data_IF_224687503701
#
_entry.id   IF_224687503701
#
_cell.length_a   1.000
_cell.length_b   1.000
_cell.length_c   1.000
_cell.angle_alpha   90.00
_cell.angle_beta   90.00
_cell.angle_gamma   90.00
#
_symmetry.space_group_name_H-M   'P 1'
#
loop_
_entity.id
_entity.type
_entity.pdbx_description
1 polymer ?
#
# COMPACT_ATOMS: atom_id res chain seq x y z
N UNK A 1 14.72 3.05 -9.64
CA UNK A 1 14.55 3.78 -11.29
C UNK A 1 13.11 3.59 -11.32
N UNK A 2 12.55 4.55 -12.12
CA UNK A 2 10.99 4.34 -12.93
C UNK A 2 10.82 5.30 -13.62
N UNK A 3 10.07 4.91 -14.56
CA UNK A 3 9.91 5.32 -16.18
C UNK A 3 8.35 6.38 -15.71
N UNK A 4 8.40 7.37 -15.86
CA UNK A 4 7.08 8.58 -15.86
C UNK A 4 6.83 9.01 -17.25
N UNK A 5 5.95 8.35 -17.63
CA UNK A 5 5.12 8.79 -18.90
C UNK A 5 4.25 9.72 -18.65
N UNK A 6 4.33 10.55 -19.43
CA UNK A 6 2.87 12.19 -19.57
C UNK A 6 2.84 12.02 -20.84
N UNK A 7 1.54 11.82 -21.05
CA UNK A 7 0.54 12.02 -21.93
C UNK A 7 -0.47 13.75 -21.78
N UNK A 8 0.13 14.63 -22.66
CA UNK A 8 -0.64 16.01 -22.80
C UNK A 8 -0.77 16.12 -23.98
N UNK A 9 -1.18 17.66 -23.76
CA UNK A 9 -1.40 18.39 -25.50
C UNK A 9 -0.20 18.14 -26.02
N UNK A 10 0.29 18.44 -26.97
CA UNK A 10 1.39 18.87 -27.74
C UNK A 10 2.52 20.11 -26.98
N UNK A 11 1.45 20.89 -26.94
CA UNK A 11 2.46 22.73 -26.31
C UNK A 11 2.58 22.54 -24.97
N UNK A 12 2.43 21.43 -24.39
CA UNK A 12 3.19 21.19 -22.92
C UNK A 12 4.70 20.65 -22.92
N UNK A 13 4.57 19.91 -24.07
CA UNK A 13 6.05 19.38 -24.52
C UNK A 13 7.59 20.10 -24.02
N UNK A 14 7.66 21.33 -24.62
CA UNK A 14 8.72 22.10 -24.38
C UNK A 14 8.59 22.47 -22.41
N UNK A 15 8.14 22.89 -22.20
CA UNK A 15 7.44 23.09 -20.63
C UNK A 15 8.23 21.53 -19.60
N UNK A 16 7.34 20.34 -20.24
CA UNK A 16 8.13 19.16 -19.66
C UNK A 16 9.22 18.63 -19.91
N UNK A 17 10.09 19.30 -20.89
CA UNK A 17 11.25 19.28 -21.13
C UNK A 17 12.24 20.17 -20.60
N UNK A 18 11.80 21.14 -19.91
CA UNK A 18 12.12 22.36 -18.72
C UNK A 18 12.41 21.42 -17.99
N UNK A 19 11.16 20.39 -17.34
CA UNK A 19 11.43 20.33 -15.98
C UNK A 19 12.22 19.17 -15.89
N UNK A 20 12.30 17.91 -17.02
CA UNK A 20 13.44 17.60 -17.25
C UNK A 20 14.98 17.89 -16.85
N UNK A 21 15.11 19.11 -17.95
CA UNK A 21 16.72 19.54 -17.95
C UNK A 21 16.81 20.22 -16.38
N UNK A 22 16.07 21.01 -15.94
CA UNK A 22 15.96 21.47 -13.99
C UNK A 22 16.17 20.37 -13.36
N UNK A 23 15.58 19.34 -13.14
CA UNK A 23 15.75 17.95 -12.25
C UNK A 23 16.89 17.44 -12.81
N UNK A 24 17.98 17.52 -14.13
CA UNK A 24 18.77 16.96 -14.91
C UNK A 24 18.33 15.44 -14.76
N UNK A 25 17.72 14.96 -15.16
CA UNK A 25 17.11 14.27 -16.47
C UNK A 25 17.37 13.48 -17.52
N UNK A 26 18.40 13.00 -17.59
CA UNK A 26 19.51 13.10 -18.48
C UNK A 26 18.55 11.89 -20.00
N UNK A 27 17.89 10.94 -19.49
CA UNK A 27 17.10 9.96 -20.16
C UNK A 27 15.49 10.49 -20.37
N UNK A 28 15.47 11.32 -21.24
CA UNK A 28 13.88 11.81 -21.74
C UNK A 28 13.86 11.82 -23.34
N UNK A 29 12.49 10.91 -23.17
CA UNK A 29 12.06 10.45 -24.65
C UNK A 29 11.01 11.53 -24.84
N UNK A 30 10.40 11.78 -26.58
CA UNK A 30 9.49 12.22 -27.24
C UNK A 30 8.93 11.60 -27.89
N UNK A 31 7.97 11.00 -27.90
CA UNK A 31 7.36 10.19 -28.99
C UNK A 31 6.36 11.27 -29.82
N UNK A 32 6.34 11.02 -30.92
CA UNK A 32 5.71 11.52 -32.01
C UNK A 32 3.72 12.45 -31.71
N UNK A 33 3.75 13.37 -32.04
CA UNK A 33 2.55 13.69 -31.74
C UNK A 33 1.30 12.67 -32.87
N UNK A 34 0.60 12.53 -31.01
CA UNK A 34 -0.74 11.44 -32.30
C UNK A 34 -1.78 12.14 -32.81
N UNK A 35 -3.16 11.58 -33.89
CA UNK A 35 -3.66 12.16 -34.17
C UNK A 35 -4.58 13.37 -33.85
N UNK A 36 -4.68 12.93 -32.15
CA UNK A 36 -5.63 13.69 -31.13
C UNK A 36 -4.65 14.66 -30.51
N UNK A 37 -3.19 15.07 -31.76
CA UNK A 37 -3.00 16.13 -30.90
C UNK A 37 -2.18 16.23 -29.62
N UNK A 38 -2.10 14.88 -28.91
CA UNK A 38 -1.59 14.44 -27.82
C UNK A 38 0.20 13.69 -28.10
N UNK A 39 0.85 14.32 -27.08
CA UNK A 39 2.25 13.96 -27.03
C UNK A 39 2.43 12.90 -25.79
N UNK A 40 2.93 11.61 -26.16
CA UNK A 40 3.48 10.98 -25.06
C UNK A 40 5.29 11.42 -24.57
N UNK A 41 5.05 12.01 -23.75
CA UNK A 41 6.90 12.16 -22.75
C UNK A 41 7.14 11.40 -21.81
N UNK A 42 8.17 10.60 -21.82
CA UNK A 42 8.82 9.51 -21.14
C UNK A 42 10.07 9.92 -20.52
N UNK A 43 10.00 9.62 -19.30
CA UNK A 43 11.58 9.81 -18.94
C UNK A 43 11.88 9.22 -17.83
N UNK A 44 13.07 8.18 -17.52
CA UNK A 44 13.67 7.89 -16.41
C UNK A 44 14.26 8.40 -15.81
N UNK A 45 13.50 7.93 -14.26
CA UNK A 45 13.65 8.98 -13.08
C UNK A 45 14.07 8.30 -11.82
N UNK A 46 15.08 8.56 -11.05
CA UNK A 46 15.62 7.71 -9.96
C UNK A 46 14.84 8.14 -8.95
N UNK A 47 15.40 7.57 -7.79
CA UNK A 47 14.61 7.10 -6.64
C UNK A 47 13.77 8.78 -6.29
N UNK A 48 15.34 9.36 -6.03
CA UNK A 48 15.58 10.47 -4.53
C UNK A 48 14.90 11.99 -5.62
N UNK A 49 14.63 11.96 -6.85
CA UNK A 49 14.20 12.74 -7.86
C UNK A 49 12.60 12.80 -8.19
N UNK A 50 12.31 11.38 -7.55
CA UNK A 50 10.71 11.28 -8.23
C UNK A 50 9.72 12.00 -7.63
N UNK A 51 9.63 12.09 -6.16
CA UNK A 51 8.46 13.17 -5.98
C UNK A 51 8.64 14.59 -6.61
N UNK A 52 9.54 15.38 -6.68
CA UNK A 52 9.87 16.33 -6.94
C UNK A 52 9.41 16.69 -8.60
N UNK A 53 9.67 15.34 -9.05
CA UNK A 53 9.35 15.35 -10.31
C UNK A 53 7.57 15.12 -10.81
N UNK A 54 6.90 14.75 -9.91
CA UNK A 54 6.03 14.44 -9.91
C UNK A 54 4.74 15.22 -9.34
N UNK A 55 5.67 15.99 -8.38
CA UNK A 55 4.82 17.38 -8.03
C UNK A 55 4.77 18.38 -8.68
N UNK A 56 6.35 18.43 -9.75
CA UNK A 56 6.12 19.49 -10.88
C UNK A 56 5.18 19.43 -11.67
N UNK A 57 5.25 18.23 -12.46
CA UNK A 57 4.02 17.46 -13.37
C UNK A 57 3.08 18.11 -13.04
N UNK A 58 2.21 17.47 -11.52
CA UNK A 58 1.04 18.08 -11.08
C UNK A 58 0.40 18.93 -11.10
N UNK A 59 1.48 20.07 -10.65
CA UNK A 59 0.99 21.40 -10.67
C UNK A 59 1.04 22.14 -12.15
N UNK A 60 1.59 21.57 -12.77
CA UNK A 60 1.81 22.05 -14.41
C UNK A 60 0.36 21.34 -15.07
N UNK A 61 -0.02 20.17 -14.75
CA UNK A 61 -0.79 19.29 -15.48
C UNK A 61 -2.12 19.73 -15.01
N UNK A 62 -2.42 20.74 -13.15
CA UNK A 62 -3.66 20.42 -13.11
C UNK A 62 -4.86 20.99 -13.84
N UNK A 63 -4.40 21.87 -14.48
CA UNK A 63 -5.58 22.76 -15.37
C UNK A 63 -6.14 21.95 -16.56
N UNK A 64 -5.08 20.92 -17.03
CA UNK A 64 -5.44 20.13 -18.72
C UNK A 64 -6.19 18.65 -18.32
N UNK A 65 -7.81 18.97 -18.63
CA UNK A 65 -8.58 17.85 -18.33
C UNK A 65 -7.73 16.62 -19.25
N UNK A 66 -7.12 16.49 -20.62
CA UNK A 66 -6.69 15.68 -21.02
C UNK A 66 -4.94 14.73 -20.95
N UNK A 67 -4.71 15.79 -19.62
CA UNK A 67 -3.27 14.76 -19.22
C UNK A 67 -2.95 13.89 -18.33
N UNK A 68 -2.26 13.13 -18.51
CA UNK A 68 -2.33 11.80 -17.63
C UNK A 68 -0.94 11.74 -17.49
N UNK A 69 -0.62 11.59 -16.05
CA UNK A 69 1.12 11.06 -16.06
C UNK A 69 0.83 9.01 -15.15
N UNK A 70 1.45 8.81 -16.15
CA UNK A 70 1.42 7.23 -15.69
C UNK A 70 2.77 6.73 -15.07
N UNK A 71 3.57 6.13 -14.18
CA UNK A 71 4.45 5.51 -13.55
C UNK A 71 4.48 4.35 -13.46
N UNK A 72 5.95 3.71 -14.54
CA UNK A 72 5.94 2.61 -14.76
C UNK A 72 6.88 1.98 -14.00
N UNK A 73 7.15 1.11 -13.25
CA UNK A 73 8.02 0.40 -12.35
C UNK A 73 9.40 -0.29 -13.34
N UNK A 74 10.50 0.06 -13.19
CA UNK A 74 11.78 -0.30 -14.18
C UNK A 74 12.16 -1.57 -12.97
N UNK A 75 11.97 -2.54 -13.84
CA UNK A 75 13.00 -3.52 -12.83
C UNK A 75 14.67 -3.54 -13.54
N UNK A 76 15.16 -3.04 -14.30
CA UNK A 76 16.58 -3.00 -14.82
C UNK A 76 16.57 -2.07 -15.80
N UNK A 77 17.61 -1.19 -15.95
CA UNK A 77 17.83 0.07 -16.82
C UNK A 77 19.49 -0.22 -16.81
N UNK A 78 19.84 -0.54 -18.15
CA UNK A 78 21.31 -0.37 -18.68
C UNK A 78 21.26 0.28 -19.77
N UNK A 79 22.93 1.22 -19.87
CA UNK A 79 23.96 1.38 -18.76
C UNK A 79 23.30 1.92 -17.72
N UNK A 80 24.13 1.30 -16.18
CA UNK A 80 23.89 2.16 -15.54
C UNK A 80 23.98 3.53 -15.79
N UNK A 81 23.33 4.74 -15.19
CA UNK A 81 23.44 6.14 -15.21
C UNK A 81 25.11 6.46 -14.69
N UNK A 82 25.65 7.35 -14.71
CA UNK A 82 26.95 7.57 -14.39
C UNK A 82 26.63 8.20 -12.80
N UNK A 83 26.72 7.33 -11.59
CA UNK A 83 26.88 7.36 -10.48
C UNK A 83 28.18 8.30 -10.40
N UNK A 84 28.20 9.52 -10.67
CA UNK A 84 29.12 10.83 -10.51
C UNK A 84 29.45 10.13 -8.96
N UNK A 85 30.69 9.86 -8.83
CA UNK A 85 31.68 9.62 -7.40
C UNK A 85 31.38 10.65 -6.61
N UNK A 86 29.97 10.99 -6.05
CA UNK A 86 30.25 11.43 -4.86
C UNK A 86 30.72 10.95 -3.75
N UNK A 87 32.05 10.82 -3.30
CA UNK A 87 32.47 10.15 -1.59
C UNK A 87 31.79 10.92 -0.91
N UNK A 88 29.91 11.47 -0.50
CA UNK A 88 29.21 11.48 0.69
C UNK A 88 28.62 10.06 1.18
N UNK A 89 28.79 9.17 1.85
CA UNK A 89 28.77 7.67 2.60
C UNK A 89 27.43 8.34 3.04
N UNK A 90 26.47 9.27 3.02
CA UNK A 90 25.31 9.37 3.42
C UNK A 90 24.06 9.43 2.84
N UNK A 91 24.34 8.63 1.29
CA UNK A 91 23.22 9.03 0.65
C UNK A 91 23.07 7.66 0.48
N UNK A 92 23.21 6.48 0.97
CA UNK A 92 22.71 5.07 1.22
C UNK A 92 21.76 4.46 2.26
N UNK A 93 21.49 6.01 2.47
CA UNK A 93 19.88 6.01 3.55
C UNK A 93 18.94 6.43 2.77
N UNK A 94 18.98 6.66 1.90
CA UNK A 94 17.45 7.11 0.75
C UNK A 94 17.22 5.84 0.90
N UNK A 95 16.54 4.86 1.45
CA UNK A 95 15.55 3.97 1.41
C UNK A 95 14.86 4.79 0.63
N UNK A 96 14.57 3.67 -1.07
CA UNK A 96 13.41 3.91 -1.80
C UNK A 96 12.52 4.64 -1.50
N UNK A 97 12.51 5.69 -1.55
CA UNK A 97 11.16 6.78 -1.08
C UNK A 97 10.03 6.41 -2.25
N UNK A 98 9.07 5.16 -1.60
CA UNK A 98 8.23 5.32 -2.60
C UNK A 98 6.77 6.72 -2.56
N UNK A 99 6.47 6.81 -3.83
CA UNK A 99 5.71 8.05 -4.09
C UNK A 99 4.88 7.66 -3.27
N UNK A 100 3.92 8.96 -3.06
CA UNK A 100 2.49 9.23 -2.54
C UNK A 100 1.66 8.56 -3.27
N UNK A 101 1.66 8.91 -4.10
CA UNK A 101 0.31 7.92 -5.29
C UNK A 101 0.69 6.64 -5.13
N UNK A 102 1.98 6.18 -5.02
CA UNK A 102 1.95 4.59 -5.38
C UNK A 102 1.91 4.28 -3.61
N UNK A 103 2.02 4.59 -2.44
CA UNK A 103 1.27 4.28 -1.09
C UNK A 103 -0.04 4.19 -1.34
N UNK A 104 -0.73 5.24 -2.11
CA UNK A 104 -2.41 5.53 -1.83
C UNK A 104 -2.72 4.40 -2.82
N UNK A 105 -2.05 3.87 -4.16
CA UNK A 105 -2.88 2.92 -4.91
C UNK A 105 -2.39 1.62 -4.21
N UNK A 106 -0.95 1.45 -3.34
CA UNK A 106 -1.06 -0.06 -2.67
C UNK A 106 -2.13 -0.45 -1.73
N UNK A 107 -2.72 0.73 -0.84
CA UNK A 107 -3.38 0.78 0.04
C UNK A 107 -4.88 0.72 -0.32
N UNK A 108 -5.05 1.62 -0.99
CA UNK A 108 -6.36 1.71 -1.89
C UNK A 108 -7.22 0.11 -2.06
N UNK A 109 -6.28 -0.35 -2.95
CA UNK A 109 -6.64 -1.90 -3.54
C UNK A 109 -6.60 -2.93 -2.08
N UNK A 110 -6.33 -2.48 -0.89
CA UNK A 110 -6.07 -3.30 0.37
C UNK A 110 -7.10 -2.91 1.08
N UNK A 111 -7.73 -1.99 0.73
CA UNK A 111 -8.88 -1.28 1.91
C UNK A 111 -10.10 -1.81 1.32
N UNK A 112 -10.64 -2.33 -0.10
CA UNK A 112 -11.59 -2.45 -0.84
C UNK A 112 -12.33 -4.19 -0.11
N UNK A 113 -13.46 -3.58 0.61
CA UNK A 113 -14.33 -5.10 0.81
C UNK A 113 -15.01 -5.84 -0.57
N UNK A 114 -14.12 -6.37 -0.76
CA UNK A 114 -14.47 -7.47 -1.61
C UNK A 114 -14.70 -9.22 -1.33
N UNK A 115 -15.14 -9.39 -2.51
CA UNK A 115 -16.04 -11.01 -2.24
C UNK A 115 -14.52 -11.92 -1.98
N UNK A 116 -13.55 -11.64 -1.98
CA UNK A 116 -12.43 -12.82 -1.94
C UNK A 116 -11.81 -12.38 -0.52
N UNK A 117 -12.10 -10.96 0.18
CA UNK A 117 -11.74 -10.21 1.38
C UNK A 117 -13.00 -11.24 2.35
N UNK A 118 -14.13 -11.19 2.06
CA UNK A 118 -14.86 -12.09 2.59
C UNK A 118 -14.95 -13.24 3.24
N UNK A 119 -14.34 -14.25 1.84
CA UNK A 119 -14.11 -15.87 1.69
C UNK A 119 -13.03 -15.87 2.78
N UNK A 120 -11.79 -15.21 2.73
CA UNK A 120 -10.78 -15.29 3.03
C UNK A 120 -10.56 -15.32 5.00
N UNK A 121 -11.99 -14.31 5.48
CA UNK A 121 -11.75 -13.63 6.25
C UNK A 121 -12.63 -15.19 7.15
N UNK A 122 -13.80 -15.72 6.62
CA UNK A 122 -14.57 -17.00 6.95
C UNK A 122 -13.54 -18.12 7.14
N UNK A 123 -12.66 -18.36 5.66
CA UNK A 123 -11.90 -19.07 5.84
C UNK A 123 -10.70 -19.64 6.93
N UNK A 124 -10.08 -18.12 7.29
CA UNK A 124 -9.08 -18.05 8.69
C UNK A 124 -9.82 -18.19 9.77
N UNK A 125 -11.01 -17.65 9.63
CA UNK A 125 -12.01 -17.43 11.41
C UNK A 125 -12.06 -19.26 10.87
N UNK A 126 -13.17 -20.26 10.53
CA UNK A 126 -12.48 -21.37 10.32
C UNK A 126 -11.63 -21.88 10.86
N UNK A 127 -10.20 -22.06 10.54
CA UNK A 127 -8.97 -22.53 10.61
C UNK A 127 -8.60 -22.15 12.23
N UNK A 128 -9.04 -20.83 12.45
CA UNK A 128 -8.47 -20.17 13.84
C UNK A 128 -9.59 -20.84 14.56
N UNK A 129 -10.89 -21.03 14.51
CA UNK A 129 -11.41 -21.90 15.43
C UNK A 129 -11.31 -23.41 15.80
N UNK A 130 -11.50 -24.20 14.82
CA UNK A 130 -10.71 -25.46 14.65
C UNK A 130 -8.82 -25.50 15.29
N UNK A 131 -8.31 -24.74 15.13
CA UNK A 131 -6.84 -24.63 15.92
C UNK A 131 -6.85 -24.43 16.91
N UNK A 132 -8.19 -23.38 17.46
CA UNK A 132 -8.13 -23.40 18.76
C UNK A 132 -8.97 -24.39 19.93
N UNK A 133 -9.50 -24.54 19.31
CA UNK A 133 -10.40 -26.10 19.84
C UNK A 133 -9.07 -27.20 19.98
N UNK A 134 -8.42 -28.00 18.55
CA UNK A 134 -6.96 -28.54 19.06
C UNK A 134 -6.15 -28.29 19.59
N UNK A 135 -6.05 -26.97 20.39
CA UNK A 135 -4.49 -26.59 21.07
C UNK A 135 -3.60 -26.84 20.20
N UNK A 136 -3.90 -26.17 18.73
CA UNK A 136 -2.63 -26.33 17.80
C UNK A 136 -2.12 -24.66 17.58
N UNK A 137 -1.14 -24.50 18.47
CA UNK A 137 -0.85 -23.09 18.05
C UNK A 137 -0.33 -22.84 16.58
N UNK A 138 0.44 -23.88 15.64
CA UNK A 138 0.66 -24.04 14.29
C UNK A 138 -0.18 -23.57 13.40
N UNK A 139 -1.70 -24.04 13.45
CA UNK A 139 -2.64 -23.73 12.83
C UNK A 139 -3.44 -22.37 13.05
N UNK A 140 -2.99 -21.98 14.25
CA UNK A 140 -4.11 -20.96 15.11
C UNK A 140 -3.13 -19.82 14.17
N UNK A 141 -1.67 -19.86 13.95
CA UNK A 141 -0.65 -18.82 13.53
C UNK A 141 -0.86 -19.14 12.17
N UNK A 142 -0.64 -20.19 11.26
CA UNK A 142 -1.72 -20.41 9.74
C UNK A 142 -2.58 -19.54 9.58
N UNK A 143 -3.17 -19.53 10.21
CA UNK A 143 -4.85 -18.61 10.50
C UNK A 143 -4.51 -17.20 10.12
N UNK A 144 -3.73 -16.67 10.70
CA UNK A 144 -3.09 -15.40 11.16
C UNK A 144 -2.40 -15.07 9.47
N UNK A 145 -1.80 -15.71 8.91
CA UNK A 145 -0.95 -15.20 7.66
C UNK A 145 -1.97 -15.21 6.56
N UNK A 146 -3.32 -16.64 6.87
CA UNK A 146 -4.30 -16.08 5.79
C UNK A 146 -5.32 -14.82 6.02
N UNK A 147 -5.45 -14.55 6.72
CA UNK A 147 -5.84 -13.31 7.52
C UNK A 147 -5.84 -12.21 6.76
N UNK A 148 -6.54 -11.41 5.60
CA UNK A 148 -6.32 -10.24 5.22
C UNK A 148 -6.64 -9.08 5.80
N UNK A 149 -6.53 -8.57 6.64
CA UNK A 149 -7.15 -7.57 7.56
C UNK A 149 -5.87 -6.68 7.71
N UNK A 150 -4.75 -6.67 7.39
CA UNK A 150 -3.46 -5.88 7.63
C UNK A 150 -3.92 -4.67 6.37
N UNK A 151 -4.55 -5.16 5.17
CA UNK A 151 -4.59 -4.18 4.34
C UNK A 151 -5.92 -3.13 4.70
N UNK A 152 -6.77 -3.23 5.12
CA UNK A 152 -8.26 -2.14 5.54
C UNK A 152 -7.25 -1.39 6.44
N UNK A 153 -6.40 -2.09 7.66
CA UNK A 153 -5.82 -1.52 8.87
C UNK A 153 -4.72 -0.65 8.33
N UNK A 154 -3.86 -0.82 7.35
CA UNK A 154 -2.92 -0.20 6.97
C UNK A 154 -3.26 1.22 6.14
N UNK A 155 -4.72 0.96 5.36
CA UNK A 155 -5.63 1.75 5.02
C UNK A 155 -6.22 3.31 5.93
N UNK A 156 -7.01 2.22 6.68
CA UNK A 156 -7.30 3.14 8.16
C UNK A 156 -6.23 4.53 8.79
N UNK A 157 -5.43 3.52 9.06
CA UNK A 157 -3.93 4.45 9.38
C UNK A 157 -3.53 5.23 8.67
N UNK A 158 -3.73 5.30 7.39
CA UNK A 158 -3.13 6.01 6.15
C UNK A 158 -4.03 7.22 5.80
N UNK A 159 -5.26 7.16 5.69
CA UNK A 159 -6.60 7.95 5.46
C UNK A 159 -6.71 8.51 6.62
N UNK A 160 -6.46 8.36 8.42
CA UNK A 160 -6.48 9.70 8.79
C UNK A 160 -5.58 10.06 8.89
N UNK A 161 -3.85 9.53 8.81
CA UNK A 161 -2.95 10.03 9.07
C UNK A 161 -2.98 11.69 8.10
N UNK A 162 -3.58 11.53 6.63
CA UNK A 162 -3.23 12.35 5.53
C UNK A 162 -4.60 13.15 5.72
N UNK A 163 -5.70 12.81 6.64
CA UNK A 163 -6.85 13.59 6.70
C UNK A 163 -7.78 13.34 5.07
N UNK A 164 -7.53 11.94 4.71
CA UNK A 164 -8.11 11.03 3.44
C UNK A 164 -9.81 10.70 4.24
N UNK A 165 -10.70 11.09 4.34
CA UNK A 165 -11.65 10.33 5.19
C UNK A 165 -12.39 9.61 4.72
N UNK A 166 -12.51 9.76 2.99
CA UNK A 166 -13.46 8.45 2.15
C UNK A 166 -12.61 7.32 2.50
N UNK A 167 -11.04 7.02 2.29
CA UNK A 167 -10.35 6.13 2.49
C UNK A 167 -10.18 5.67 3.60
N UNK A 168 -10.33 6.32 4.66
CA UNK A 168 -10.54 6.07 6.10
C UNK A 168 -12.20 5.72 6.63
N UNK A 169 -12.99 5.87 6.04
CA UNK A 169 -14.28 5.43 6.34
C UNK A 169 -14.79 4.26 5.39
N UNK A 170 -14.18 4.00 4.67
CA UNK A 170 -13.83 2.46 3.68
C UNK A 170 -13.43 1.85 4.18
N UNK A 171 -11.96 1.85 4.30
CA UNK A 171 -11.17 0.85 5.53
C UNK A 171 -11.85 0.63 6.66
N UNK A 172 -12.52 1.62 7.35
CA UNK A 172 -12.76 1.11 8.46
C UNK A 172 -14.51 0.06 8.22
N UNK A 173 -15.05 0.68 7.19
CA UNK A 173 -16.11 -0.59 6.96
C UNK A 173 -15.72 -1.50 6.57
N UNK A 174 -14.53 -2.20 5.95
CA UNK A 174 -13.88 -3.19 5.85
C UNK A 174 -13.43 -3.73 7.13
N UNK A 175 -12.80 -3.44 8.34
CA UNK A 175 -12.57 -3.59 9.33
C UNK A 175 -13.48 -4.22 10.23
N UNK A 176 -14.96 -3.43 9.96
CA UNK A 176 -15.75 -4.09 10.78
C UNK A 176 -17.09 -4.65 10.17
N UNK A 177 -16.97 -5.33 8.83
CA UNK A 177 -17.13 -6.27 8.63
C UNK A 177 -16.61 -7.40 8.28
N UNK A 178 -14.95 -7.25 8.24
CA UNK A 178 -14.30 -8.30 8.95
C UNK A 178 -14.31 -9.30 9.98
N UNK A 179 -14.48 -7.97 11.13
CA UNK A 179 -15.01 -8.48 12.51
C UNK A 179 -16.03 -8.92 12.51
N UNK A 180 -17.04 -8.65 12.36
CA UNK A 180 -18.73 -9.06 12.39
C UNK A 180 -18.50 -10.28 11.65
N UNK A 181 -17.98 -10.52 10.45
CA UNK A 181 -17.72 -11.71 10.19
C UNK A 181 -17.27 -13.28 10.52
N UNK A 182 -15.90 -12.44 11.48
CA UNK A 182 -15.16 -13.44 12.17
C UNK A 182 -15.78 -13.75 13.11
N UNK A 183 -16.37 -12.75 13.93
CA UNK A 183 -17.27 -13.52 15.07
C UNK A 183 -18.25 -14.23 15.04
N UNK A 184 -19.13 -13.99 13.73
CA UNK A 184 -20.20 -14.56 13.20
C UNK A 184 -20.18 -16.05 13.47
N UNK A 185 -18.60 -16.40 11.87
CA UNK A 185 -18.26 -17.69 12.24
C UNK A 185 -17.78 -18.32 13.16
N UNK A 186 -17.24 -17.71 14.27
CA UNK A 186 -16.39 -18.29 15.08
C UNK A 186 -17.75 -18.71 15.77
N UNK A 187 -18.57 -17.92 16.19
CA UNK A 187 -19.98 -18.24 17.42
C UNK A 187 -20.97 -19.03 16.54
N UNK A 188 -20.86 -19.38 15.29
CA UNK A 188 -21.58 -20.63 14.36
C UNK A 188 -20.81 -21.78 14.59
N UNK A 189 -19.27 -22.00 14.66
CA UNK A 189 -18.61 -23.22 14.52
C UNK A 189 -18.96 -23.25 16.33
N UNK A 190 -19.13 -22.61 17.42
CA UNK A 190 -18.72 -23.10 18.88
C UNK A 190 -20.22 -23.54 19.40
N UNK A 191 -20.95 -23.06 18.34
CA UNK A 191 -22.64 -23.70 18.81
C UNK A 191 -22.85 -25.35 17.93
N UNK A 192 -21.86 -25.24 16.97
CA UNK A 192 -22.15 -26.50 16.36
C UNK A 192 -21.09 -27.80 17.05
N UNK A 193 -20.15 -27.18 17.49
CA UNK A 193 -18.93 -28.26 18.01
C UNK A 193 -20.11 -28.87 19.14
N UNK A 194 -19.29 -29.91 19.29
CA UNK A 194 -20.05 -31.46 20.26
C UNK A 194 -19.41 -31.44 21.13
N UNK A 195 -17.90 -30.83 21.40
CA UNK A 195 -17.08 -31.39 22.60
C UNK A 195 -16.80 -29.77 23.71
N UNK A 196 -16.08 -30.33 24.78
CA UNK A 196 -16.25 -29.45 25.62
C UNK A 196 -15.27 -27.98 24.76
N UNK A 197 -15.50 -26.56 25.45
CA UNK A 197 -14.81 -25.26 25.02
C UNK A 197 -13.69 -25.15 26.47
N UNK A 198 -12.91 -26.10 26.61
CA UNK A 198 -12.28 -25.71 28.03
C UNK A 198 -10.40 -25.67 27.30
N UNK A 199 -10.42 -25.41 26.23
CA UNK A 199 -8.75 -25.48 25.36
C UNK A 199 -8.23 -24.84 25.67
N UNK A 200 -6.92 -24.80 26.23
CA UNK A 200 -6.17 -23.83 27.17
C UNK A 200 -5.53 -22.48 25.94
N UNK A 201 -5.67 -22.96 24.06
CA UNK A 201 -5.43 -21.93 23.67
C UNK A 201 -7.02 -20.88 23.36
N UNK A 202 -8.06 -21.31 24.15
CA UNK A 202 -9.25 -20.62 23.52
C UNK A 202 -9.28 -19.67 25.20
N UNK A 203 -9.23 -20.22 26.12
CA UNK A 203 -8.81 -19.47 27.37
C UNK A 203 -7.79 -18.68 27.53
N UNK A 204 -6.58 -18.63 27.31
CA UNK A 204 -5.79 -17.83 26.74
C UNK A 204 -5.77 -16.66 26.21
N UNK A 205 -7.06 -16.80 25.43
CA UNK A 205 -7.61 -15.36 23.81
C UNK A 205 -8.90 -14.64 24.65
N UNK A 206 -9.39 -15.14 25.89
CA UNK A 206 -10.18 -14.59 26.66
C UNK A 206 -10.24 -13.99 27.44
N UNK A 207 -8.89 -13.70 28.42
CA UNK A 207 -8.57 -13.04 28.86
C UNK A 207 -7.91 -11.62 28.99
N UNK A 208 -8.44 -10.19 29.00
CA UNK A 208 -7.85 -8.98 28.51
C UNK A 208 -6.81 -8.60 29.72
N UNK A 209 -5.71 -8.85 29.25
CA UNK A 209 -4.69 -8.19 30.27
C UNK A 209 -4.40 -6.57 30.05
N UNK A 210 -3.55 -5.81 31.29
CA UNK A 210 -3.31 -4.37 30.87
C UNK A 210 -1.88 -5.07 29.98
N UNK A 211 -1.56 -5.70 30.14
CA UNK A 211 -0.01 -5.76 29.19
C UNK A 211 -0.29 -5.88 27.43
N UNK A 212 -1.72 -6.13 27.55
CA UNK A 212 -1.77 -6.78 25.86
C UNK A 212 -1.87 -4.90 25.57
N UNK A 213 -2.73 -3.96 26.04
CA UNK A 213 -2.50 -2.54 26.01
C UNK A 213 -1.20 -1.93 25.89
N UNK A 214 -0.05 -2.44 26.70
CA UNK A 214 0.97 -2.00 26.21
C UNK A 214 1.92 -2.65 25.96
N UNK A 215 1.63 -3.65 25.20
CA UNK A 215 2.00 -4.17 23.75
C UNK A 215 1.77 -3.34 22.81
N UNK A 216 0.19 -3.66 22.18
CA UNK A 216 -0.54 -2.70 21.24
C UNK A 216 0.12 -1.15 21.20
N UNK A 217 0.52 -0.45 22.08
CA UNK A 217 1.30 0.74 21.91
C UNK A 217 2.40 0.77 21.89
N UNK A 218 3.06 -0.40 21.99
CA UNK A 218 4.45 -0.38 21.36
C UNK A 218 4.41 -0.74 20.36
N UNK A 219 3.84 -1.71 19.77
CA UNK A 219 3.97 -2.13 18.26
C UNK A 219 3.33 -1.32 17.23
N UNK A 220 2.57 -0.55 18.06
CA UNK A 220 2.21 0.77 16.98
C UNK A 220 3.36 1.89 16.47
N UNK A 221 3.76 1.85 18.10
CA UNK A 221 5.06 3.33 17.92
C UNK A 221 6.16 2.71 17.47
N UNK A 222 6.46 1.42 16.91
CA UNK A 222 7.23 0.37 16.45
C UNK A 222 7.43 0.67 14.78
N UNK A 223 5.95 0.35 14.70
CA UNK A 223 5.56 0.08 13.49
C UNK A 223 5.36 1.71 12.84
N UNK A 224 5.15 2.60 13.50
CA UNK A 224 5.06 4.24 12.81
C UNK A 224 6.43 4.58 12.85
N UNK A 225 7.70 4.45 13.52
CA UNK A 225 9.25 4.81 13.30
C UNK A 225 10.11 3.60 11.94
N UNK A 226 9.45 2.91 11.42
CA UNK A 226 9.96 1.48 10.32
C UNK A 226 9.49 2.21 8.91
#
# INVERSE_FOLDING_TARGET
>A
MKIIEVIADAGHADTIAGIAEQHEITDAWFGPVNEDNRQAVRMLVEADKRQDVLDALQTLLSSSDNARIVVIPVEVALPKPDEAKDEDDNSKKKAATISREEIFSQVEKGARLDANFVLLVILSAIVAAIGMLENNVAVVVGAMVIAPLLGPNIAFSLGTALGETDLALDALKAILAGVVLAVATGYIIGLLWPGALDSTELMLRTDAFYSGTAIALASGAAASLS
#
